data_IF_007502900050
#
_entry.id   IF_007502900050
#
_cell.length_a   1.000
_cell.length_b   1.000
_cell.length_c   1.000
_cell.angle_alpha   90.00
_cell.angle_beta   90.00
_cell.angle_gamma   90.00
#
_symmetry.space_group_name_H-M   'P 1'
#
loop_
_entity.id
_entity.type
_entity.pdbx_description
1 polymer ?
#
# COMPACT_ATOMS: atom_id res chain seq x y z
N UNK A 1 -8.49 -13.55 -1.79
CA UNK A 1 -8.71 -13.39 -3.14
C UNK A 1 -7.87 -11.72 -2.83
N UNK A 2 -7.16 -11.79 -3.38
CA UNK A 2 -6.13 -10.78 -3.60
C UNK A 2 -6.78 -9.42 -4.57
N UNK A 3 -6.72 -8.09 -4.20
CA UNK A 3 -6.68 -6.97 -5.37
C UNK A 3 -5.74 -6.51 -5.72
N UNK A 4 -5.33 -6.03 -6.64
CA UNK A 4 -4.19 -5.80 -7.84
C UNK A 4 -5.08 -3.66 -7.94
N UNK A 5 -4.22 -3.12 -7.38
CA UNK A 5 -4.26 -1.85 -7.87
C UNK A 5 -4.21 -1.77 -9.35
N UNK A 6 -5.25 -1.51 -10.16
CA UNK A 6 -5.20 -1.83 -11.82
C UNK A 6 -4.42 0.09 -12.57
N UNK A 7 -3.79 0.43 -11.38
CA UNK A 7 -3.52 1.83 -12.14
C UNK A 7 -1.92 1.59 -10.86
N UNK A 8 -0.94 2.00 -12.25
CA UNK A 8 0.74 2.19 -11.73
C UNK A 8 0.67 3.83 -10.92
N UNK A 9 0.72 3.37 -9.45
CA UNK A 9 0.89 4.73 -8.80
C UNK A 9 2.10 4.81 -8.01
N UNK A 10 2.92 5.78 -8.12
CA UNK A 10 3.89 6.00 -7.36
C UNK A 10 3.62 6.25 -5.91
N UNK A 11 4.48 5.91 -5.09
CA UNK A 11 4.20 5.92 -3.68
C UNK A 11 4.20 7.74 -2.88
N UNK A 12 4.53 8.74 -4.32
CA UNK A 12 4.35 10.31 -3.87
C UNK A 12 3.01 10.41 -4.48
N UNK A 13 2.65 9.89 -5.24
CA UNK A 13 1.20 10.11 -5.68
C UNK A 13 -0.18 9.38 -4.86
N UNK A 14 0.76 8.23 -3.94
CA UNK A 14 0.12 7.39 -3.06
C UNK A 14 0.03 8.68 -1.78
N UNK A 15 0.71 9.10 -1.09
CA UNK A 15 1.13 9.57 -0.39
C UNK A 15 0.41 10.94 -0.45
N UNK A 16 0.12 11.81 -1.86
CA UNK A 16 -0.95 12.71 -2.04
C UNK A 16 -2.15 12.21 -1.66
N UNK A 17 -2.45 11.27 -2.37
CA UNK A 17 -3.91 10.94 -2.35
C UNK A 17 -4.40 10.53 -0.95
N UNK A 18 -3.47 10.06 0.52
CA UNK A 18 -3.56 10.39 1.53
C UNK A 18 -3.21 11.07 2.32
N UNK A 19 -2.98 12.21 1.65
CA UNK A 19 -2.98 13.90 1.89
C UNK A 19 -1.53 13.44 3.42
N UNK A 20 -0.88 12.56 2.84
CA UNK A 20 0.41 12.58 3.90
C UNK A 20 1.75 13.04 3.29
N UNK A 21 2.03 13.44 4.02
CA UNK A 21 3.90 13.72 4.47
C UNK A 21 4.64 12.50 3.26
N UNK A 22 5.48 12.71 2.20
CA UNK A 22 5.86 11.50 1.30
C UNK A 22 6.88 10.57 2.80
N UNK A 23 8.04 11.07 3.63
CA UNK A 23 8.46 10.09 4.56
C UNK A 23 7.12 9.65 5.17
N UNK A 24 6.23 10.23 5.56
CA UNK A 24 5.11 8.93 6.60
C UNK A 24 4.33 8.00 5.81
N UNK A 25 4.01 8.38 4.21
CA UNK A 25 3.71 7.83 3.25
C UNK A 25 4.82 6.33 3.11
N UNK A 26 6.40 6.82 3.10
CA UNK A 26 7.07 5.82 2.78
C UNK A 26 7.60 4.79 3.91
N UNK A 27 6.97 5.31 5.12
CA UNK A 27 7.29 4.29 6.55
C UNK A 27 6.19 3.65 6.47
N UNK A 28 4.85 4.14 6.01
CA UNK A 28 3.44 3.47 6.13
C UNK A 28 3.72 2.51 5.08
N UNK A 29 3.92 2.52 4.01
CA UNK A 29 4.41 1.61 2.68
C UNK A 29 5.33 0.63 3.40
N UNK A 30 6.37 0.88 3.79
CA UNK A 30 7.56 0.14 4.37
C UNK A 30 6.54 -1.05 5.30
N UNK A 31 6.08 -0.20 6.53
CA UNK A 31 5.36 -1.20 7.76
C UNK A 31 4.40 -2.35 6.67
N UNK A 32 3.38 -1.88 6.31
CA UNK A 32 2.31 -2.66 5.04
C UNK A 32 3.20 -4.06 5.01
N UNK A 33 4.50 -3.39 4.08
CA UNK A 33 5.16 -4.33 3.56
C UNK A 33 5.55 -5.69 4.11
N UNK A 34 6.72 -5.03 5.35
CA UNK A 34 6.63 -6.12 6.33
C UNK A 34 5.55 -7.25 6.95
N UNK A 35 4.61 -6.31 7.41
CA UNK A 35 3.40 -6.97 7.71
C UNK A 35 2.75 -8.04 6.55
N UNK A 36 3.55 -8.46 5.26
CA UNK A 36 2.93 -9.09 4.12
C UNK A 36 1.51 -8.50 3.41
N UNK A 37 0.98 -7.66 4.08
CA UNK A 37 -0.66 -6.96 3.51
C UNK A 37 -0.19 -6.44 2.10
N UNK A 38 0.73 -5.63 1.70
CA UNK A 38 1.33 -5.50 0.44
C UNK A 38 2.49 -5.41 -0.26
N UNK A 39 2.27 -6.26 -1.36
CA UNK A 39 3.46 -6.40 -2.24
C UNK A 39 3.87 -5.44 -3.39
N UNK A 40 4.66 -5.16 -3.95
CA UNK A 40 5.41 -4.12 -4.87
C UNK A 40 5.84 -4.25 -5.92
N UNK A 41 5.09 -4.95 -6.98
CA UNK A 41 5.76 -5.18 -8.46
C UNK A 41 6.91 -3.89 -9.10
N UNK A 42 7.66 -4.31 -9.87
CA UNK A 42 8.76 -3.61 -10.18
C UNK A 42 8.13 -2.75 -11.32
N UNK A 43 6.63 -2.40 -11.46
CA UNK A 43 5.93 -1.72 -12.43
C UNK A 43 4.91 -0.81 -11.74
N UNK A 44 5.30 -0.54 -10.58
CA UNK A 44 4.32 0.61 -9.57
C UNK A 44 2.81 0.24 -9.38
N UNK A 45 2.67 -1.61 -9.43
CA UNK A 45 1.66 -2.03 -9.27
C UNK A 45 1.68 -2.19 -7.76
N UNK A 46 0.25 -1.80 -6.93
CA UNK A 46 0.19 -1.88 -5.81
C UNK A 46 -0.33 -3.74 -5.54
N UNK A 47 -0.08 -4.51 -5.20
CA UNK A 47 -0.82 -6.06 -4.69
C UNK A 47 -1.52 -6.36 -3.55
N UNK A 48 -2.67 -5.72 -3.58
CA UNK A 48 -3.14 -6.58 -2.08
C UNK A 48 -3.16 -7.91 -1.43
N UNK A 49 -2.20 -9.13 -1.51
CA UNK A 49 -2.81 -10.30 -1.21
C UNK A 49 -3.70 -10.47 -0.35
N UNK A 50 -3.59 -10.00 0.77
CA UNK A 50 -4.76 -10.08 2.15
C UNK A 50 -5.57 -8.56 2.23
N UNK A 51 -6.90 -8.60 1.75
CA UNK A 51 -7.74 -7.61 1.52
C UNK A 51 -8.07 -7.69 3.77
N UNK A 52 -8.29 -8.49 4.30
CA UNK A 52 -9.01 -8.40 5.53
C UNK A 52 -7.74 -8.44 6.53
N UNK A 53 -6.57 -8.98 6.46
CA UNK A 53 -5.50 -8.38 7.06
C UNK A 53 -4.88 -7.22 7.22
N UNK A 54 -5.47 -6.15 5.71
CA UNK A 54 -5.27 -5.10 5.68
C UNK A 54 -6.17 -4.45 6.40
N UNK A 55 -7.26 -5.02 6.28
CA UNK A 55 -8.25 -4.03 7.39
C UNK A 55 -7.97 -4.18 8.23
N UNK A 56 -7.90 -5.03 8.99
CA UNK A 56 -7.68 -5.45 10.31
C UNK A 56 -6.43 -4.57 10.95
N UNK A 57 -5.75 -4.64 9.96
CA UNK A 57 -3.90 -3.52 10.14
C UNK A 57 -4.66 -2.16 10.64
N UNK A 58 -5.85 -1.60 9.51
CA UNK A 58 -6.21 -0.49 9.43
C UNK A 58 -7.20 -0.12 10.12
N UNK A 59 -7.54 -1.40 11.14
CA UNK A 59 -8.70 -1.09 12.55
C UNK A 59 -10.11 -1.32 11.98
N UNK A 60 -10.57 -1.52 10.76
CA UNK A 60 -11.85 -1.53 10.43
C UNK A 60 -12.27 -3.14 10.06
#
# INVERSE_FOLDING_TARGET
HGWTLGIPLTKVELASIAGMKPRTAEKAFSDLRKAGVVVSHLRRDVLVPDLAGLRKFAGF
#
